data_IF_936051467142
#
_entry.id   IF_936051467142
#
_cell.length_a   1.000
_cell.length_b   1.000
_cell.length_c   1.000
_cell.angle_alpha   90.00
_cell.angle_beta   90.00
_cell.angle_gamma   90.00
#
_symmetry.space_group_name_H-M   'P 1'
#
loop_
_entity.id
_entity.type
_entity.pdbx_description
1 polymer ?
#
# COMPACT_ATOMS: atom_id res chain seq x y z
N UNK A 1 18.42 -10.91 -16.72
CA UNK A 1 18.25 -10.16 -15.46
C UNK A 1 17.49 -8.86 -14.86
N UNK A 2 16.25 -8.69 -14.60
CA UNK A 2 15.51 -6.99 -14.44
C UNK A 2 16.77 -6.40 -14.27
N UNK A 3 16.27 -4.77 -14.62
CA UNK A 3 17.91 -3.78 -13.99
C UNK A 3 16.43 -2.81 -13.02
N UNK A 4 15.25 -3.57 -13.04
CA UNK A 4 14.88 -2.41 -11.65
C UNK A 4 15.02 -2.95 -10.65
N UNK A 5 15.08 -1.53 -9.73
CA UNK A 5 15.90 -1.84 -8.06
C UNK A 5 14.45 -2.07 -7.26
N UNK A 6 14.50 -2.96 -6.31
CA UNK A 6 13.54 -3.08 -5.44
C UNK A 6 14.13 -2.50 -4.14
N UNK A 7 12.37 -2.34 -3.77
CA UNK A 7 12.77 -1.74 -2.32
C UNK A 7 11.80 -2.07 -1.44
N UNK A 8 12.28 -2.02 0.21
CA UNK A 8 10.96 -2.86 0.83
C UNK A 8 11.83 -2.33 2.57
N UNK A 9 10.25 -1.56 2.94
CA UNK A 9 10.49 -1.21 4.36
C UNK A 9 10.47 -2.08 5.75
N UNK A 10 11.18 -1.63 6.69
CA UNK A 10 11.47 -2.45 8.00
C UNK A 10 9.91 -2.94 8.51
N UNK A 11 10.35 -4.08 9.01
CA UNK A 11 8.85 -4.93 9.75
C UNK A 11 8.25 -5.93 8.93
N UNK A 12 6.64 -4.90 8.52
CA UNK A 12 6.04 -6.17 7.65
C UNK A 12 6.30 -6.62 6.54
N UNK A 13 7.35 -4.85 5.75
CA UNK A 13 7.89 -5.42 4.23
C UNK A 13 9.13 -6.15 4.38
N UNK A 14 9.68 -6.34 4.94
CA UNK A 14 11.02 -7.36 5.67
C UNK A 14 10.66 -8.83 5.61
N UNK A 15 9.40 -8.85 6.10
CA UNK A 15 8.85 -10.03 6.55
C UNK A 15 8.38 -10.85 5.31
N UNK A 16 7.29 -9.87 4.82
CA UNK A 16 7.12 -10.75 3.74
C UNK A 16 7.59 -10.66 2.11
N UNK A 17 8.74 -9.55 2.25
CA UNK A 17 9.79 -9.55 1.45
C UNK A 17 10.66 -11.27 1.45
N UNK A 18 11.14 -11.51 2.80
CA UNK A 18 11.71 -12.67 2.82
C UNK A 18 10.64 -14.10 2.58
N UNK A 19 9.61 -13.79 3.38
CA UNK A 19 8.38 -15.07 3.19
C UNK A 19 8.17 -15.27 2.13
N UNK A 20 7.64 -14.61 1.56
CA UNK A 20 7.61 -15.12 -0.43
C UNK A 20 7.76 -14.15 -1.27
N UNK A 21 9.21 -13.91 -1.06
CA UNK A 21 10.10 -13.61 -1.91
C UNK A 21 9.41 -12.75 -3.24
N UNK A 22 8.79 -11.69 -2.77
CA UNK A 22 8.34 -10.31 -3.73
C UNK A 22 8.74 -9.14 -3.07
N UNK A 23 9.31 -7.86 -4.42
CA UNK A 23 9.40 -6.87 -3.72
C UNK A 23 8.29 -5.79 -2.93
N UNK A 24 8.05 -5.08 -2.05
CA UNK A 24 7.36 -3.92 -1.69
C UNK A 24 7.08 -2.97 -2.81
N UNK A 25 8.28 -2.58 -3.15
CA UNK A 25 8.04 -1.63 -4.11
C UNK A 25 9.41 -1.83 -5.45
N UNK A 26 8.65 -1.49 -6.66
CA UNK A 26 10.16 -0.96 -7.62
C UNK A 26 9.69 0.27 -8.17
N UNK A 27 10.84 1.24 -8.37
CA UNK A 27 11.28 1.73 -9.10
C UNK A 27 11.01 1.60 -10.69
N UNK A 28 10.15 2.24 -11.80
CA UNK A 28 9.69 2.26 -13.14
C UNK A 28 10.15 3.90 -14.01
N UNK A 29 11.24 4.13 -14.01
CA UNK A 29 11.69 5.32 -14.75
C UNK A 29 10.48 6.17 -13.61
N UNK A 30 10.17 7.23 -13.64
CA UNK A 30 9.66 8.43 -13.09
C UNK A 30 8.48 8.02 -12.15
N UNK A 31 8.38 6.58 -12.06
CA UNK A 31 6.84 6.16 -10.93
C UNK A 31 7.66 5.05 -9.80
N UNK A 32 6.83 5.20 -9.52
CA UNK A 32 7.09 3.81 -7.80
C UNK A 32 5.48 2.93 -8.02
N UNK A 33 6.09 1.80 -8.14
CA UNK A 33 5.16 0.50 -8.50
C UNK A 33 4.92 -0.10 -7.05
N UNK A 34 4.27 -0.16 -6.19
CA UNK A 34 3.93 -1.10 -5.47
C UNK A 34 2.92 -2.26 -5.46
N UNK A 35 3.44 -3.09 -4.58
CA UNK A 35 2.91 -4.10 -4.42
C UNK A 35 1.28 -3.90 -3.42
N UNK A 36 0.37 -4.68 -3.53
CA UNK A 36 -0.59 -4.61 -2.15
C UNK A 36 -0.15 -4.19 -1.08
N UNK A 37 -0.77 -3.23 -0.41
CA UNK A 37 -0.47 -3.24 0.83
C UNK A 37 -1.86 -3.52 1.64
N UNK A 38 -1.70 -4.34 2.76
CA UNK A 38 -2.53 -5.14 3.82
C UNK A 38 -2.51 -4.26 5.12
N UNK A 39 -3.51 -4.32 5.72
CA UNK A 39 -4.14 -3.64 7.46
C UNK A 39 -2.88 -4.69 8.52
N UNK A 40 -1.96 -4.87 7.94
CA UNK A 40 -0.86 -5.87 8.92
C UNK A 40 0.23 -4.84 9.45
N UNK A 41 0.61 -6.01 10.81
CA UNK A 41 1.96 -5.37 11.53
C UNK A 41 2.51 -7.01 11.72
N UNK A 42 3.67 -6.53 12.58
CA UNK A 42 4.50 -7.74 13.36
C UNK A 42 4.49 -7.34 14.49
N UNK A 43 3.77 -8.65 15.15
CA UNK A 43 3.98 -8.62 16.68
C UNK A 43 4.40 -9.94 17.06
N UNK A 44 5.09 -9.88 18.28
CA UNK A 44 5.93 -10.76 18.71
C UNK A 44 6.63 -12.08 17.91
N UNK A 45 7.05 -11.31 16.36
CA UNK A 45 7.65 -11.66 15.15
C UNK A 45 6.61 -12.25 13.91
N UNK A 46 4.92 -12.36 14.35
CA UNK A 46 4.52 -12.85 13.28
C UNK A 46 3.36 -11.63 12.96
N UNK A 47 3.17 -12.13 11.37
CA UNK A 47 2.36 -11.15 10.75
C UNK A 47 1.11 -11.64 11.25
N UNK A 48 0.44 -10.59 11.73
CA UNK A 48 -0.94 -10.17 12.46
C UNK A 48 -1.59 -9.40 11.76
N UNK A 49 -2.96 -9.42 11.66
CA UNK A 49 -4.03 -8.66 10.83
C UNK A 49 -4.50 -7.98 11.65
N UNK A 50 -5.11 -6.35 11.33
CA UNK A 50 -5.97 -5.85 12.22
C UNK A 50 -7.33 -6.37 12.37
N UNK A 51 -8.21 -6.36 13.39
CA UNK A 51 -9.67 -7.47 13.59
C UNK A 51 -10.30 -6.73 13.01
N UNK A 52 -10.76 -5.53 12.35
CA UNK A 52 -11.29 -5.08 11.79
C UNK A 52 -11.44 -4.63 10.33
N UNK A 53 -11.83 -4.43 9.41
CA UNK A 53 -11.41 -3.93 8.07
C UNK A 53 -11.63 -2.45 7.98
N UNK A 54 -12.45 -1.78 8.51
CA UNK A 54 -11.73 -0.34 8.80
C UNK A 54 -10.66 0.15 9.59
N UNK A 55 -9.90 -0.76 10.71
CA UNK A 55 -8.85 -0.66 11.46
C UNK A 55 -7.59 -1.37 9.95
N UNK A 56 -8.13 -1.90 9.29
CA UNK A 56 -7.12 -2.93 8.13
C UNK A 56 -6.87 -1.75 7.36
N UNK A 57 -7.79 -1.07 6.99
CA UNK A 57 -7.78 0.19 5.77
C UNK A 57 -6.82 1.47 6.27
N UNK A 58 -7.16 1.63 7.74
CA UNK A 58 -6.02 2.56 8.39
C UNK A 58 -4.64 2.35 8.05
N UNK A 59 -4.35 1.11 8.25
CA UNK A 59 -2.79 0.43 8.58
C UNK A 59 -2.38 0.29 7.24
N UNK A 60 -3.47 -0.45 6.51
CA UNK A 60 -3.11 -0.13 5.12
C UNK A 60 -2.12 0.82 4.36
N UNK A 61 -3.21 2.15 4.45
CA UNK A 61 -2.92 3.68 4.15
C UNK A 61 -1.03 4.06 4.91
N UNK A 62 -0.93 3.25 6.14
CA UNK A 62 0.07 3.25 6.97
C UNK A 62 1.57 2.87 5.77
N UNK A 63 1.13 1.27 5.67
CA UNK A 63 1.83 0.78 5.16
C UNK A 63 2.42 1.03 3.80
N UNK A 64 1.28 1.59 3.01
CA UNK A 64 1.60 2.23 1.47
C UNK A 64 2.26 3.51 1.92
N UNK A 65 2.54 4.15 2.86
CA UNK A 65 3.54 5.31 2.91
C UNK A 65 5.03 5.02 3.12
N UNK A 66 4.79 4.25 4.00
CA UNK A 66 6.24 3.43 4.81
C UNK A 66 6.87 2.75 3.45
N UNK A 67 6.05 2.19 2.40
CA UNK A 67 7.02 1.60 1.35
C UNK A 67 6.61 2.46 0.34
N UNK A 68 6.51 3.79 -0.22
CA UNK A 68 6.84 4.77 -0.95
C UNK A 68 8.24 5.01 -0.63
N UNK A 69 8.18 5.96 0.91
CA UNK A 69 9.20 6.08 1.47
C UNK A 69 10.48 5.41 1.21
N UNK A 70 10.49 4.22 1.72
CA UNK A 70 11.57 3.27 1.44
C UNK A 70 12.05 3.32 -0.19
N UNK A 71 11.19 3.53 -0.96
CA UNK A 71 11.50 3.93 -2.31
C UNK A 71 12.01 5.24 -2.81
N UNK A 72 12.28 5.91 -1.81
CA UNK A 72 12.60 7.57 -1.82
C UNK A 72 11.89 8.61 -2.09
N UNK A 73 10.72 8.15 -2.24
CA UNK A 73 9.26 8.84 -2.48
C UNK A 73 8.95 9.71 -1.30
N UNK A 74 8.01 10.42 -1.50
CA UNK A 74 7.62 11.74 -0.14
C UNK A 74 6.39 10.58 0.54
N UNK A 75 5.86 9.75 -0.16
CA UNK A 75 4.71 9.14 0.76
C UNK A 75 3.05 9.26 -0.02
N UNK A 76 1.90 9.82 0.54
CA UNK A 76 0.84 9.80 -0.02
C UNK A 76 1.22 11.09 -1.13
N UNK A 77 1.46 11.98 -0.91
CA UNK A 77 1.55 13.33 -1.95
C UNK A 77 1.67 12.84 -3.15
N UNK A 78 2.28 11.93 -3.78
CA UNK A 78 2.89 11.61 -4.72
C UNK A 78 1.89 10.35 -5.66
N UNK A 79 0.71 10.04 -5.14
CA UNK A 79 -0.12 9.25 -5.71
C UNK A 79 -0.77 9.32 -6.48
N UNK A 80 -1.08 9.03 -7.61
CA UNK A 80 -1.71 9.54 -9.04
C UNK A 80 -3.17 8.35 -8.72
N UNK A 81 -2.53 6.92 -8.67
CA UNK A 81 -3.53 5.88 -9.20
C UNK A 81 -3.76 4.90 -7.46
N UNK A 82 -4.81 4.53 -7.30
CA UNK A 82 -5.37 3.68 -6.17
C UNK A 82 -6.01 2.39 -7.07
N UNK A 83 -6.08 1.20 -6.60
CA UNK A 83 -6.51 0.24 -6.77
C UNK A 83 -7.34 -0.45 -5.21
N UNK A 84 -8.40 -0.35 -4.82
CA UNK A 84 -8.68 -1.16 -3.51
C UNK A 84 -9.38 -2.59 -3.29
N UNK A 85 -9.00 -3.09 -3.00
CA UNK A 85 -9.38 -4.99 -3.28
C UNK A 85 -10.46 -5.02 -1.30
N UNK A 86 -11.55 -5.50 -1.77
CA UNK A 86 -12.10 -5.59 -0.50
C UNK A 86 -13.11 -6.76 0.08
N UNK A 87 -13.05 -7.66 0.85
CA UNK A 87 -14.10 -8.87 1.25
C UNK A 87 -15.51 -8.26 1.02
N UNK A 88 -15.75 -7.31 1.56
CA UNK A 88 -16.86 -6.40 2.08
C UNK A 88 -16.92 -5.11 1.51
N UNK A 89 -18.09 -4.45 1.11
CA UNK A 89 -17.82 -3.32 0.33
C UNK A 89 -19.15 -2.48 0.97
N UNK A 90 -19.03 -2.16 1.86
CA UNK A 90 -20.34 -1.39 2.90
C UNK A 90 -19.80 0.44 2.82
N UNK A 91 -21.00 1.06 3.09
CA UNK A 91 -20.78 2.88 2.90
C UNK A 91 -19.67 3.19 4.08
N UNK A 92 -19.53 2.20 5.01
CA UNK A 92 -18.07 2.81 6.06
C UNK A 92 -17.30 2.73 5.30
N UNK A 93 -16.87 1.37 4.42
CA UNK A 93 -15.56 1.31 3.90
C UNK A 93 -15.40 2.43 3.25
N UNK A 94 -16.54 2.68 1.99
CA UNK A 94 -16.32 3.67 1.10
C UNK A 94 -15.86 5.18 2.37
N UNK A 95 -16.46 5.64 2.95
CA UNK A 95 -16.17 6.69 3.91
C UNK A 95 -15.06 6.64 4.68
N UNK A 96 -14.65 5.25 4.78
CA UNK A 96 -13.34 5.21 5.73
C UNK A 96 -11.95 5.61 4.67
N UNK A 97 -12.08 5.18 3.76
CA UNK A 97 -11.42 5.19 2.43
C UNK A 97 -11.21 6.98 1.63
N UNK A 98 -12.74 7.40 1.68
CA UNK A 98 -12.46 8.86 1.46
C UNK A 98 -11.88 9.98 2.60
N UNK A 99 -12.11 9.22 4.18
CA UNK A 99 -11.12 9.75 5.10
C UNK A 99 -10.26 9.62 5.41
N UNK A 100 -9.19 8.73 4.93
CA UNK A 100 -7.81 8.71 4.42
C UNK A 100 -7.49 9.48 3.48
N UNK A 101 -8.19 9.05 2.37
CA UNK A 101 -7.71 10.38 1.28
C UNK A 101 -7.60 11.66 1.57
N UNK A 102 -8.41 12.45 2.07
CA UNK A 102 -8.22 13.53 2.56
C UNK A 102 -7.27 13.94 3.86
N UNK A 103 -7.15 12.89 4.67
CA UNK A 103 -5.94 13.11 5.29
C UNK A 103 -4.70 12.93 5.02
N UNK A 104 -4.13 12.07 4.21
CA UNK A 104 -3.55 11.44 3.43
C UNK A 104 -2.38 12.30 1.95
N UNK A 105 -3.62 13.14 1.65
CA UNK A 105 -3.45 13.51 0.55
C UNK A 105 -4.30 14.75 0.23
N UNK A 106 -4.36 16.34 1.31
CA UNK A 106 -5.28 17.02 1.19
C UNK A 106 -4.95 18.00 0.16
N UNK A 107 -4.06 18.01 -0.32
CA UNK A 107 -3.47 19.05 -1.82
C UNK A 107 -3.89 18.41 -3.40
N UNK A 108 -4.22 17.30 -3.18
CA UNK A 108 -4.38 16.33 -4.67
C UNK A 108 -5.90 15.19 -4.53
N UNK A 109 -6.03 14.66 -5.68
CA UNK A 109 -7.10 13.77 -5.77
C UNK A 109 -6.37 12.74 -6.57
N UNK A 110 -7.00 11.44 -6.72
CA UNK A 110 -6.19 10.22 -7.23
C UNK A 110 -7.19 10.07 -8.02
N UNK A 111 -6.64 9.54 -9.26
CA UNK A 111 -8.25 7.71 -10.05
C UNK A 111 -7.84 6.93 -9.06
N UNK A 112 -9.07 6.57 -8.48
CA UNK A 112 -9.20 5.41 -8.09
C UNK A 112 -10.27 4.05 -8.30
N UNK A 113 -10.20 2.80 -8.07
CA UNK A 113 -11.46 1.86 -8.51
C UNK A 113 -11.02 0.84 -6.75
N UNK A 114 -12.30 0.61 -6.78
CA UNK A 114 -12.58 -0.11 -6.04
C UNK A 114 -13.41 -0.96 -6.13
N UNK A 115 -12.90 -2.47 -5.59
CA UNK A 115 -13.22 -3.71 -6.24
C UNK A 115 -13.81 -4.82 -5.15
N UNK A 116 -14.90 -5.56 -4.99
CA UNK A 116 -15.44 -6.25 -4.32
C UNK A 116 -14.77 -8.19 -4.75
N UNK A 117 -13.87 -8.44 -3.51
CA UNK A 117 -12.96 -9.89 -3.93
C UNK A 117 -13.36 -10.55 -3.06
N UNK A 118 -13.70 -11.80 -3.41
CA UNK A 118 -13.94 -13.12 -2.53
C UNK A 118 -12.90 -13.21 -1.54
N UNK A 119 -11.78 -13.31 -1.53
CA UNK A 119 -10.48 -13.41 -0.82
C UNK A 119 -9.56 -12.80 -0.81
N UNK A 120 -8.59 -12.54 -0.19
CA UNK A 120 -7.29 -12.03 -0.27
C UNK A 120 -6.08 -12.67 0.47
N UNK A 121 -5.24 -12.38 1.17
CA UNK A 121 -4.18 -13.65 0.90
C UNK A 121 -3.99 -14.22 2.13
N UNK A 122 -4.51 -13.89 3.44
CA UNK A 122 -5.29 -15.15 4.19
C UNK A 122 -6.86 -14.44 4.55
N UNK A 123 -7.36 -15.64 5.17
CA UNK A 123 -8.74 -15.21 5.36
C UNK A 123 -9.31 -14.45 6.53
N UNK A 124 -8.39 -13.51 7.33
CA UNK A 124 -8.42 -12.36 8.06
C UNK A 124 -8.10 -11.25 7.45
N UNK A 125 -7.34 -11.64 6.00
CA UNK A 125 -7.31 -10.07 5.73
C UNK A 125 -8.63 -9.81 5.10
N UNK A 126 -8.96 -8.32 4.77
CA UNK A 126 -10.21 -7.86 4.28
C UNK A 126 -10.76 -6.87 3.60
N UNK A 127 -9.08 -6.21 3.65
CA UNK A 127 -8.23 -4.70 2.51
C UNK A 127 -7.10 -4.95 2.21
N UNK A 128 -6.96 -4.96 1.08
CA UNK A 128 -5.45 -4.93 0.58
C UNK A 128 -5.88 -3.28 -0.75
N UNK A 129 -4.67 -2.78 -0.61
CA UNK A 129 -4.22 -1.22 -1.39
C UNK A 129 -3.16 -1.60 -2.25
N UNK A 130 -2.97 -1.37 -3.54
CA UNK A 130 -2.30 -1.01 -4.30
C UNK A 130 -2.22 0.20 -4.84
N UNK A 131 -1.24 0.92 -4.94
CA UNK A 131 -0.88 2.48 -5.29
C UNK A 131 0.42 2.37 -6.61
N UNK A 132 0.22 3.76 -7.78
CA UNK A 132 0.95 3.96 -8.30
C UNK A 132 1.52 5.44 -7.75
N UNK A 133 2.65 5.65 -8.07
CA UNK A 133 3.26 7.05 -7.48
C UNK A 133 3.61 8.00 -8.14
N UNK A 134 4.22 8.61 -8.65
CA UNK A 134 4.87 9.82 -9.62
C UNK A 134 5.97 10.22 -8.98
N UNK A 135 6.67 10.09 -9.50
CA UNK A 135 8.41 10.71 -8.58
C UNK A 135 9.37 11.01 -9.13
N UNK A 136 9.78 11.80 -10.64
CA UNK A 136 10.06 12.58 -11.24
C UNK A 136 11.77 12.93 -10.68
N UNK A 137 11.92 14.22 -9.86
CA UNK A 137 13.02 14.68 -8.88
C UNK A 137 13.48 12.88 -8.36
N UNK A 138 12.89 11.74 -8.01
CA UNK A 138 13.33 11.28 -7.30
C UNK A 138 14.47 10.11 -8.30
N UNK A 139 13.79 10.12 -9.46
CA UNK A 139 13.80 9.10 -10.53
C UNK A 139 15.98 9.96 -11.28
N UNK A 140 15.91 11.35 -10.99
CA UNK A 140 17.11 11.93 -11.52
C UNK A 140 18.31 11.90 -10.45
N UNK A 141 17.68 11.28 -9.37
CA UNK A 141 18.70 10.78 -8.10
C UNK A 141 19.23 9.66 -8.29
N UNK A 142 18.93 8.69 -9.09
CA UNK A 142 19.64 7.16 -8.99
C UNK A 142 20.34 6.89 -10.42
#
# INVERSE_FOLDING_TARGET
MSQLKNYTYESVGEFLTNFLNYAQAVRVGDQLQLSGQGGCFIKDGDLVFAETQLEQIDLAFENVDKALKAAGGKGWEQVFRVNSYHTEITPEVGQRMAENYKKWMPDHKVIWTQIGVRQLGVPTMYCEIEVSAYDPEGAKKE
#
